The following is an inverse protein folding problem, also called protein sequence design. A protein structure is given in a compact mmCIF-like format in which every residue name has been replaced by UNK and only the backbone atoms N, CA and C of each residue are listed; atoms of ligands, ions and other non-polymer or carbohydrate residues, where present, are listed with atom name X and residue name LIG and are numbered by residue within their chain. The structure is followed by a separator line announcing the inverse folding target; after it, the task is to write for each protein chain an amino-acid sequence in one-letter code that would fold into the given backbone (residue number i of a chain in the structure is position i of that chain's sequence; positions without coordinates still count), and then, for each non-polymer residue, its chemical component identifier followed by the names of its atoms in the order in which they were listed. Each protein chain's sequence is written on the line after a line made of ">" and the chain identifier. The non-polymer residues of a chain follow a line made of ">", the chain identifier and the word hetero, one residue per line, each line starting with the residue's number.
data_IF_690708910117
#
_entry.id   IF_690708910117
#
_cell.length_a   1.000
_cell.length_b   1.000
_cell.length_c   1.000
_cell.angle_alpha   90.00
_cell.angle_beta   90.00
_cell.angle_gamma   90.00
#
_symmetry.space_group_name_H-M   'P 1'
#
loop_
_entity.id
_entity.type
_entity.pdbx_description
1 polymer ?
#
# COMPACT_ATOMS: atom_id res chain seq x y z
N UNK A 1 15.18 0.83 19.36
CA UNK A 1 14.68 0.16 18.88
C UNK A 1 13.17 0.57 18.66
N UNK A 2 12.54 0.08 17.92
CA UNK A 2 11.28 -0.23 17.33
C UNK A 2 10.16 -0.93 18.27
N UNK A 3 9.78 -0.24 19.33
CA UNK A 3 8.87 -0.99 19.89
C UNK A 3 7.50 -1.74 19.54
N UNK A 4 7.30 -0.87 18.12
CA UNK A 4 6.10 -1.36 17.37
C UNK A 4 6.35 -2.89 16.73
N UNK A 5 7.90 -3.14 16.34
CA UNK A 5 8.22 -3.83 15.45
C UNK A 5 7.78 -5.48 15.41
N UNK A 6 7.71 -5.99 14.85
CA UNK A 6 7.59 -7.71 14.86
C UNK A 6 8.72 -8.23 15.14
N UNK A 7 8.81 -9.64 15.79
CA UNK A 7 10.24 -9.81 16.56
C UNK A 7 10.45 -10.81 15.03
N UNK A 8 11.96 -11.11 14.76
CA UNK A 8 12.29 -11.89 14.11
C UNK A 8 11.97 -13.50 14.12
N UNK A 9 11.80 -13.73 15.46
CA UNK A 9 11.40 -15.17 16.17
C UNK A 9 9.80 -14.86 15.53
N UNK A 10 8.78 -14.18 15.75
CA UNK A 10 7.24 -14.41 15.29
C UNK A 10 6.93 -14.81 13.99
N UNK A 11 8.36 -14.25 13.10
CA UNK A 11 8.43 -13.51 11.46
C UNK A 11 8.85 -15.22 10.95
N UNK A 12 9.44 -15.41 11.84
CA UNK A 12 10.21 -17.39 11.60
C UNK A 12 9.42 -18.17 12.22
N UNK A 13 8.40 -17.89 12.70
CA UNK A 13 6.81 -19.30 13.24
C UNK A 13 6.29 -18.75 12.03
N UNK A 14 5.43 -17.65 11.52
CA UNK A 14 4.57 -17.92 10.88
C UNK A 14 5.10 -18.81 9.15
N UNK A 15 6.39 -18.14 9.13
CA UNK A 15 7.61 -18.97 7.77
C UNK A 15 6.99 -20.59 7.63
N UNK A 16 7.34 -20.90 9.30
CA UNK A 16 7.59 -22.71 9.16
C UNK A 16 5.64 -22.98 9.29
N UNK A 17 4.96 -22.10 9.77
CA UNK A 17 3.62 -22.83 9.54
C UNK A 17 3.34 -22.02 8.06
N UNK A 18 3.57 -21.86 7.34
CA UNK A 18 3.27 -21.90 5.88
C UNK A 18 2.67 -20.57 5.80
N UNK A 19 2.22 -19.93 6.70
CA UNK A 19 1.28 -18.39 6.81
C UNK A 19 2.52 -17.27 5.79
N UNK A 20 3.53 -17.05 5.97
CA UNK A 20 4.21 -16.05 5.38
C UNK A 20 5.57 -16.64 4.43
N UNK A 21 6.30 -15.83 3.24
CA UNK A 21 7.24 -15.79 2.68
C UNK A 21 7.61 -14.71 2.51
N UNK A 22 9.06 -14.44 3.85
CA UNK A 22 9.42 -13.85 4.30
C UNK A 22 10.83 -13.82 3.04
N UNK A 23 10.52 -12.19 2.64
CA UNK A 23 12.03 -12.08 1.26
C UNK A 23 13.08 -11.51 1.96
N UNK A 24 13.22 -11.04 3.53
CA UNK A 24 14.22 -10.24 3.93
C UNK A 24 14.24 -8.15 3.14
N UNK A 25 15.06 -8.15 3.51
CA UNK A 25 15.62 -6.75 3.39
C UNK A 25 16.18 -6.67 1.73
N UNK A 26 15.05 -6.21 0.76
CA UNK A 26 15.18 -6.03 -0.49
C UNK A 26 15.41 -5.02 -0.88
N UNK A 27 17.14 -4.41 -1.28
CA UNK A 27 17.17 -2.99 -2.16
C UNK A 27 16.00 -2.71 -3.18
N UNK A 28 15.64 -3.78 -3.71
CA UNK A 28 14.43 -2.84 -5.11
C UNK A 28 13.15 -3.97 -4.74
N UNK A 29 11.74 -3.19 -4.53
CA UNK A 29 11.00 -4.21 -4.08
C UNK A 29 9.82 -4.38 -5.08
N UNK A 30 9.84 -3.71 -6.43
CA UNK A 30 9.40 -3.75 -7.56
C UNK A 30 9.00 -5.22 -8.14
N UNK A 31 10.00 -5.87 -8.07
CA UNK A 31 9.91 -7.85 -8.67
C UNK A 31 9.16 -8.36 -7.41
N UNK A 32 9.03 -7.95 -6.33
CA UNK A 32 7.90 -8.68 -5.28
C UNK A 32 6.32 -8.07 -5.30
N UNK A 33 6.55 -6.72 -5.53
CA UNK A 33 5.03 -5.85 -6.27
C UNK A 33 4.52 -6.75 -7.59
N UNK A 34 5.41 -6.80 -8.59
CA UNK A 34 4.32 -7.12 -9.58
C UNK A 34 4.29 -8.52 -9.40
N UNK A 35 4.35 -9.12 -8.55
CA UNK A 35 4.06 -10.80 -8.14
C UNK A 35 3.14 -10.46 -7.25
N UNK A 36 2.41 -9.54 -6.76
CA UNK A 36 0.95 -9.67 -6.20
C UNK A 36 0.20 -8.94 -6.61
N UNK A 37 -1.42 -9.52 -6.30
CA UNK A 37 -2.39 -8.77 -6.34
C UNK A 37 -2.79 -7.90 -5.64
N UNK A 38 -2.37 -7.83 -4.43
CA UNK A 38 -3.10 -6.66 -3.44
C UNK A 38 -1.92 -6.22 -2.72
N UNK A 39 -1.44 -5.18 -2.67
CA UNK A 39 -0.47 -4.18 -1.65
C UNK A 39 -1.12 -3.95 -0.51
N UNK A 40 -0.26 -4.35 1.03
CA UNK A 40 -0.86 -4.13 2.01
C UNK A 40 0.21 -3.31 3.03
N UNK A 41 -0.23 -2.42 3.29
CA UNK A 41 0.65 -1.87 4.35
C UNK A 41 0.12 -1.04 5.69
N UNK A 42 0.34 -1.83 6.53
CA UNK A 42 -0.77 -1.38 7.68
C UNK A 42 0.08 -0.83 8.75
N UNK A 43 0.54 0.58 8.79
CA UNK A 43 1.53 1.48 9.26
C UNK A 43 0.92 2.17 10.61
N UNK A 44 1.51 2.03 11.34
CA UNK A 44 1.02 3.42 12.50
C UNK A 44 1.10 4.67 12.10
N UNK A 45 2.38 4.91 11.30
CA UNK A 45 2.45 6.42 10.92
C UNK A 45 3.50 5.61 9.35
N UNK A 46 3.63 7.10 8.85
CA UNK A 46 4.23 7.08 7.62
C UNK A 46 4.00 8.71 7.14
N UNK A 47 5.11 9.30 6.21
CA UNK A 47 5.01 10.41 5.49
C UNK A 47 4.45 9.24 4.49
N UNK A 48 4.58 9.82 3.26
CA UNK A 48 3.70 9.67 1.81
C UNK A 48 5.08 8.02 1.67
N UNK A 49 4.49 6.66 1.74
CA UNK A 49 5.33 5.80 1.52
C UNK A 49 5.09 5.60 0.51
N UNK A 50 6.48 5.76 -0.37
CA UNK A 50 7.33 5.08 -1.82
C UNK A 50 7.02 3.79 -2.16
N UNK A 51 6.66 2.93 -1.28
CA UNK A 51 6.56 1.43 -1.85
C UNK A 51 4.92 1.34 -2.17
N UNK A 52 3.93 2.19 -1.45
CA UNK A 52 2.70 2.37 -2.13
C UNK A 52 2.26 3.02 -3.18
N UNK A 53 3.40 3.88 -3.43
CA UNK A 53 2.99 4.69 -5.14
C UNK A 53 3.77 3.88 -5.94
N UNK A 54 5.16 3.10 -5.59
CA UNK A 54 5.60 1.98 -6.62
C UNK A 54 4.02 1.04 -7.01
N UNK A 55 4.02 0.44 -5.60
CA UNK A 55 2.32 -0.46 -5.94
C UNK A 55 1.18 0.30 -6.70
N UNK A 56 0.60 1.31 -6.46
CA UNK A 56 0.25 2.23 -7.38
C UNK A 56 0.28 1.71 -9.00
N UNK A 57 1.67 2.27 -9.01
CA UNK A 57 1.54 2.60 -10.39
C UNK A 57 2.10 1.34 -11.40
N UNK A 58 2.43 0.52 -10.08
CA UNK A 58 2.32 -0.72 -10.92
C UNK A 58 0.90 -1.59 -11.00
N UNK A 59 -0.47 -0.86 -10.89
CA UNK A 59 -1.41 -1.10 -11.01
C UNK A 59 -2.24 -2.09 -9.62
N UNK A 60 -1.42 -2.24 -8.66
CA UNK A 60 -2.31 -2.96 -7.20
C UNK A 60 -3.32 -1.73 -6.63
N UNK A 61 -4.23 -3.05 -6.33
CA UNK A 61 -5.07 -2.89 -5.04
C UNK A 61 -4.97 -2.66 -3.66
N UNK A 62 -4.60 -1.38 -3.26
CA UNK A 62 -3.69 -1.02 -2.07
C UNK A 62 -4.68 -0.81 -0.40
N UNK A 63 -4.27 -2.07 0.14
CA UNK A 63 -4.96 -1.64 1.71
C UNK A 63 -3.74 -1.18 2.60
N UNK A 64 -4.12 -0.01 3.03
CA UNK A 64 -3.08 0.70 4.19
C UNK A 64 -4.49 1.52 5.32
N UNK A 65 -3.67 1.91 6.50
CA UNK A 65 -4.30 2.34 7.53
C UNK A 65 -4.69 3.97 7.25
N UNK A 66 -5.75 3.96 7.89
CA UNK A 66 -6.49 5.45 8.19
C UNK A 66 -5.60 5.91 8.80
N UNK A 67 -4.02 6.61 8.00
CA UNK A 67 -3.37 7.37 9.26
C UNK A 67 -2.22 8.38 8.39
N UNK A 68 -1.89 9.52 8.82
CA UNK A 68 -1.74 10.62 7.65
C UNK A 68 -0.32 9.70 6.85
N UNK A 69 -0.24 10.26 5.64
CA UNK A 69 0.55 9.82 4.66
C UNK A 69 0.32 8.88 4.05
N UNK A 70 -0.57 7.54 4.96
CA UNK A 70 -0.99 6.44 4.16
C UNK A 70 -2.23 6.73 3.56
N UNK A 71 -3.37 7.80 4.38
CA UNK A 71 -4.56 7.66 3.99
C UNK A 71 -4.08 9.14 2.53
N UNK A 72 -3.24 9.99 2.13
CA UNK A 72 -3.21 10.64 1.09
C UNK A 72 -3.04 9.13 0.18
N UNK A 73 -2.83 8.30 0.10
CA UNK A 73 -2.28 7.40 -1.08
C UNK A 73 -3.41 6.50 -1.46
N UNK A 74 -4.58 6.80 -0.92
CA UNK A 74 -5.63 5.75 -1.22
C UNK A 74 -7.06 6.53 -0.90
N UNK A 75 -7.63 6.30 -2.20
CA UNK A 75 -9.53 6.73 -2.03
C UNK A 75 -10.10 5.68 -1.92
N UNK A 76 -10.70 5.58 -0.26
CA UNK A 76 -11.08 4.66 0.31
C UNK A 76 -12.77 4.25 -0.64
N UNK A 77 -12.47 3.07 -0.76
CA UNK A 77 -13.69 2.04 -1.88
C UNK A 77 -13.29 2.42 -3.24
N UNK A 78 -12.18 2.74 -3.64
CA UNK A 78 -12.08 3.54 -5.23
C UNK A 78 -10.88 2.64 -5.67
N UNK A 79 -9.86 3.42 -5.04
CA UNK A 79 -8.17 2.62 -5.32
C UNK A 79 -7.75 1.54 -4.36
N UNK A 80 -8.65 1.52 -3.19
CA UNK A 80 -8.21 0.43 -2.43
C UNK A 80 -9.27 0.29 -1.22
N UNK A 81 -8.86 0.16 -0.12
CA UNK A 81 -9.58 0.64 1.29
C UNK A 81 -8.45 0.93 2.34
N UNK A 82 -9.07 1.78 2.66
CA UNK A 82 -8.34 2.30 4.30
C UNK A 82 -8.99 1.69 5.34
N UNK A 83 -7.95 1.17 6.49
CA UNK A 83 -8.40 0.21 7.49
C UNK A 83 -8.29 1.38 8.88
N UNK A 84 -8.71 1.39 10.31
CA UNK A 84 -8.50 1.47 10.98
C UNK A 84 -7.15 0.84 11.65
N UNK A 85 -6.24 2.27 12.34
CA UNK A 85 -4.86 1.69 13.08
C UNK A 85 -4.92 0.40 13.73
N UNK A 86 -3.99 -0.73 14.20
CA UNK A 86 -4.51 -1.32 14.79
C UNK A 86 -5.61 -2.35 15.46
N UNK A 87 -6.64 -2.14 14.13
CA UNK A 87 -7.46 -2.73 13.57
C UNK A 87 -7.37 -4.57 12.69
N UNK A 88 -6.76 -5.73 13.31
CA UNK A 88 -6.43 -6.55 12.39
C UNK A 88 -7.53 -7.49 12.02
N UNK A 89 -8.77 -7.68 12.75
CA UNK A 89 -9.85 -7.85 11.64
C UNK A 89 -10.38 -7.30 10.80
N UNK A 90 -10.50 -5.40 10.66
CA UNK A 90 -10.83 -4.83 9.35
C UNK A 90 -9.77 -5.24 8.41
N UNK A 91 -8.48 -5.11 8.65
CA UNK A 91 -7.43 -5.51 7.92
C UNK A 91 -7.52 -6.92 7.19
N UNK A 92 -8.01 -8.00 7.61
CA UNK A 92 -8.57 -9.35 7.22
C UNK A 92 -9.74 -9.40 6.85
N UNK A 93 -10.73 -8.80 7.27
CA UNK A 93 -11.88 -8.47 5.89
C UNK A 93 -12.18 -7.73 4.84
N UNK A 94 -10.78 -6.65 4.68
CA UNK A 94 -10.62 -5.94 3.74
C UNK A 94 -9.75 -6.61 2.91
N UNK A 95 -8.86 -7.41 2.73
CA UNK A 95 -7.91 -8.06 2.50
C UNK A 95 -8.88 -9.25 1.31
N UNK A 96 -9.22 -10.60 2.70
CA UNK A 96 -10.55 -11.36 2.27
C UNK A 96 -11.64 -11.00 1.42
N UNK A 97 -12.43 -9.69 0.94
CA UNK A 97 -12.97 -9.05 0.05
C UNK A 97 -12.46 -8.89 -1.10
N UNK A 98 -10.71 -8.31 -1.20
CA UNK A 98 -10.33 -8.38 -2.20
C UNK A 98 -9.93 -9.52 -2.80
N UNK A 99 -9.34 -10.49 -2.44
CA UNK A 99 -9.06 -11.75 -2.42
C UNK A 99 -10.09 -12.48 -3.17
N UNK A 100 -11.75 -12.33 -2.91
CA UNK A 100 -12.76 -13.39 -3.13
C UNK A 100 -13.13 -12.03 -4.29
N UNK A 101 -13.30 -11.04 -4.91
CA UNK A 101 -13.64 -10.36 -5.62
C UNK A 101 -12.23 -9.86 -6.34
N UNK A 102 -12.26 -10.54 -7.77
CA UNK A 102 -11.52 -10.45 -8.82
C UNK A 102 -11.50 -9.04 -9.24
N UNK A 103 -12.19 -8.84 -9.77
CA UNK A 103 -13.06 -7.79 -10.81
C UNK A 103 -13.13 -6.47 -10.14
N UNK A 104 -13.60 -6.94 -8.79
CA UNK A 104 -13.44 -5.22 -7.81
C UNK A 104 -11.91 -5.23 -8.02
N UNK A 105 -10.81 -6.12 -7.44
CA UNK A 105 -9.15 -6.02 -7.50
C UNK A 105 -8.69 -5.26 -8.52
N UNK A 106 -9.00 -5.67 -9.29
CA UNK A 106 -8.69 -5.68 -11.01
C UNK A 106 -9.08 -3.88 -11.67
N UNK A 107 -10.38 -3.55 -11.00
CA UNK A 107 -10.86 -2.03 -11.59
C UNK A 107 -10.25 -1.39 -9.83
N UNK A 108 -10.01 -1.70 -8.74
CA UNK A 108 -9.10 -0.75 -8.18
C UNK A 108 -7.85 -0.49 -8.35
N UNK A 109 -7.42 -1.80 -9.09
CA UNK A 109 -5.83 -1.64 -9.41
C UNK A 109 -5.50 -0.79 -10.47
N UNK A 110 -6.62 -1.21 -11.16
CA UNK A 110 -6.31 0.36 -12.26
C UNK A 110 -6.79 1.86 -12.06
N UNK A 111 -7.46 2.28 -11.23
CA UNK A 111 -7.80 3.00 -10.71
C UNK A 111 -6.69 4.21 -10.13
N UNK A 112 -6.24 2.68 -9.08
CA UNK A 112 -5.06 3.22 -8.04
C UNK A 112 -3.96 3.87 -8.80
N UNK A 113 -3.41 2.82 -10.09
CA UNK A 113 -2.66 3.89 -11.41
C UNK A 113 -2.58 4.85 -12.31
N UNK A 114 -3.85 5.36 -12.43
CA UNK A 114 -4.52 6.31 -12.93
C UNK A 114 -4.65 7.10 -11.89
N UNK A 115 -4.69 7.45 -10.24
CA UNK A 115 -4.58 8.33 -9.21
C UNK A 115 -3.38 8.45 -8.96
N UNK A 116 -2.49 7.51 -9.30
CA UNK A 116 -0.78 8.07 -8.83
C UNK A 116 -0.29 8.81 -9.97
N UNK A 117 -0.78 8.19 -11.47
CA UNK A 117 -0.23 9.52 -12.45
C UNK A 117 -0.46 10.62 -12.33
N UNK A 118 -1.83 10.61 -12.16
CA UNK A 118 -2.54 12.54 -11.91
C UNK A 118 -1.81 13.15 -10.52
N UNK A 119 -1.61 12.38 -9.66
CA UNK A 119 -1.41 13.11 -8.55
C UNK A 119 0.13 12.87 -8.02
N UNK A 120 0.92 12.16 -8.40
CA UNK A 120 2.36 11.55 -8.22
C UNK A 120 3.44 11.51 -9.09
N UNK A 121 2.77 12.03 -10.54
CA UNK A 121 4.31 12.18 -11.56
C UNK A 121 4.76 13.45 -11.54
N UNK A 122 5.81 13.02 -12.16
CA UNK A 122 7.01 14.60 -11.64
C UNK A 122 6.33 15.98 -12.41
N UNK A 123 5.47 15.52 -13.46
CA UNK A 123 4.77 16.87 -13.95
C UNK A 123 3.96 17.60 -13.39
N UNK A 124 2.79 16.60 -12.58
CA UNK A 124 2.14 17.02 -11.30
C UNK A 124 2.67 17.78 -10.10
N UNK A 125 3.54 17.17 -9.44
CA UNK A 125 4.58 17.92 -8.60
C UNK A 125 5.10 19.23 -8.91
N UNK A 126 6.08 18.97 -9.98
CA UNK A 126 6.31 20.11 -10.57
C UNK A 126 5.25 21.49 -10.67
N UNK A 127 4.03 21.44 -11.02
CA UNK A 127 2.79 22.04 -11.39
C UNK A 127 2.59 22.46 -10.32
N UNK A 128 2.07 21.37 -9.45
CA UNK A 128 1.91 21.99 -8.06
C UNK A 128 2.85 23.00 -7.39
N UNK A 129 4.14 22.57 -7.41
CA UNK A 129 5.35 23.39 -6.85
C UNK A 129 4.93 24.96 -7.69
N UNK A 130 5.42 24.62 -8.99
CA UNK A 130 4.87 26.54 -9.34
C UNK A 130 3.75 27.39 -9.13
N UNK A 131 2.92 26.52 -8.73
CA UNK A 131 1.50 27.14 -8.78
C UNK A 131 1.77 27.80 -7.25
N UNK A 132 2.07 27.13 -6.53
CA UNK A 132 2.61 27.32 -5.05
C UNK A 132 3.56 28.63 -5.02
N UNK A 133 4.40 29.04 -5.65
CA UNK A 133 5.36 29.84 -5.49
C UNK A 133 5.24 31.36 -6.71
N UNK A 134 4.18 31.44 -7.39
CA UNK A 134 2.97 32.83 -7.82
C UNK A 134 4.21 33.07 -9.08
N UNK A 135 5.59 31.71 -9.95
CA UNK A 135 5.92 32.00 -10.86
C UNK A 135 4.88 31.95 -11.75
#
# INVERSE_FOLDING_TARGET
>A
ENIDAISLKDILSWVSEGLVDYKGALLDVRGEIEKCSIYVLPSYREGTPRSVLEAMSMGRAIITTDVPGCRDTVIDGVTGFLVPSKNSKGLADAMKRLIQDKELRESMGQKSREYAVKKYSDDSVAAEIISHLDL
#
